data_IF_408129041171
#
_entry.id   IF_408129041171
#
_cell.length_a   1.000
_cell.length_b   1.000
_cell.length_c   1.000
_cell.angle_alpha   90.00
_cell.angle_beta   90.00
_cell.angle_gamma   90.00
#
_symmetry.space_group_name_H-M   'P 1'
#
loop_
_entity.id
_entity.type
_entity.pdbx_description
1 polymer ?
#
# COMPACT_ATOMS: atom_id res chain seq x y z
N UNK A 1 34.21 5.41 31.37
CA UNK A 1 33.76 6.24 30.52
C UNK A 1 33.52 5.48 29.51
N UNK A 2 32.26 5.13 29.13
CA UNK A 2 31.79 4.13 28.23
C UNK A 2 31.68 5.63 26.86
N UNK A 3 32.51 5.39 26.06
CA UNK A 3 32.30 5.62 24.90
C UNK A 3 30.50 5.42 24.11
N UNK A 4 29.39 6.80 24.11
CA UNK A 4 28.55 6.55 23.70
C UNK A 4 28.88 6.51 22.41
N UNK A 5 28.77 5.37 21.60
CA UNK A 5 28.65 5.55 20.23
C UNK A 5 27.77 6.52 19.62
N UNK A 6 28.13 6.70 18.40
CA UNK A 6 26.83 8.03 18.09
C UNK A 6 25.95 7.40 17.84
N UNK A 7 24.49 7.12 17.92
CA UNK A 7 23.62 6.48 17.76
C UNK A 7 23.07 6.71 16.46
N UNK A 8 23.08 5.53 15.75
CA UNK A 8 22.41 6.17 14.32
C UNK A 8 21.15 6.31 13.81
N UNK A 9 21.68 7.23 13.25
CA UNK A 9 20.64 8.40 12.74
C UNK A 9 19.31 7.21 11.75
N UNK A 10 18.12 6.70 12.59
CA UNK A 10 17.38 5.93 11.92
C UNK A 10 16.00 6.94 11.39
N UNK A 11 15.99 7.77 11.50
CA UNK A 11 15.30 8.73 10.89
C UNK A 11 16.22 10.44 10.39
N UNK A 12 16.09 10.60 9.10
CA UNK A 12 16.56 11.43 8.30
C UNK A 12 15.14 12.20 7.18
N UNK A 13 15.97 13.13 6.53
CA UNK A 13 15.00 14.06 5.53
C UNK A 13 15.44 13.33 4.65
N UNK A 14 14.28 12.43 3.94
CA UNK A 14 14.40 12.11 2.17
C UNK A 14 14.30 13.16 1.16
N UNK A 15 15.09 13.57 0.26
CA UNK A 15 14.75 14.53 -0.61
C UNK A 15 13.90 14.18 -1.76
N UNK A 16 13.70 12.71 -1.76
CA UNK A 16 12.87 12.27 -3.08
C UNK A 16 11.56 12.13 -2.68
N UNK A 17 11.07 12.01 -1.48
CA UNK A 17 9.55 12.20 -0.48
C UNK A 17 9.44 13.96 -0.66
N UNK A 18 10.24 14.43 0.05
CA UNK A 18 10.30 15.53 0.43
C UNK A 18 9.80 15.74 2.16
N UNK A 19 10.19 14.86 2.56
CA UNK A 19 10.09 15.12 3.98
C UNK A 19 10.88 13.47 4.88
N UNK A 20 10.50 13.88 6.26
CA UNK A 20 11.79 12.73 6.98
C UNK A 20 11.29 11.45 6.86
N UNK A 21 11.83 10.38 6.50
CA UNK A 21 11.91 8.63 6.52
C UNK A 21 12.63 8.61 7.14
N UNK A 22 12.88 6.86 7.62
CA UNK A 22 13.44 5.93 7.90
C UNK A 22 14.54 6.08 7.18
N UNK A 23 15.63 5.91 7.66
CA UNK A 23 17.14 5.48 7.17
C UNK A 23 18.03 4.25 7.80
N UNK A 24 18.46 3.93 6.98
CA UNK A 24 19.49 2.95 6.87
C UNK A 24 19.71 1.50 5.61
N UNK A 25 20.16 0.87 5.99
CA UNK A 25 20.29 -0.38 4.34
C UNK A 25 19.26 -0.80 4.11
N UNK A 26 18.73 -1.59 2.94
CA UNK A 26 18.07 -2.18 2.23
C UNK A 26 17.35 -3.22 3.65
N UNK A 27 18.18 -4.05 3.85
CA UNK A 27 18.31 -5.35 5.19
C UNK A 27 17.48 -4.21 6.24
N UNK A 28 17.87 -3.11 6.94
CA UNK A 28 16.78 -2.64 7.93
C UNK A 28 15.89 -2.04 7.27
N UNK A 29 15.53 -1.40 6.16
CA UNK A 29 14.49 -0.83 5.92
C UNK A 29 13.68 -1.85 5.43
N UNK A 30 13.92 -3.10 5.68
CA UNK A 30 12.99 -4.36 5.01
C UNK A 30 11.74 -4.67 6.06
N UNK A 31 12.31 -4.56 7.31
CA UNK A 31 12.12 -4.54 9.11
C UNK A 31 10.86 -3.44 8.98
N UNK A 32 9.69 -4.23 9.81
CA UNK A 32 8.64 -3.47 10.08
C UNK A 32 8.66 -2.33 10.93
N UNK A 33 8.44 -0.76 11.24
CA UNK A 33 8.35 0.60 11.80
C UNK A 33 8.73 -0.28 13.25
N UNK A 34 7.84 -0.96 13.70
CA UNK A 34 7.22 -1.29 15.45
C UNK A 34 8.17 -1.97 15.73
N UNK A 35 8.45 -2.86 15.01
CA UNK A 35 9.33 -3.91 15.28
C UNK A 35 10.78 -3.43 15.27
N UNK A 36 11.45 -2.52 14.55
CA UNK A 36 12.58 -2.04 15.31
C UNK A 36 12.65 -0.77 15.56
N UNK A 37 11.32 -0.21 16.43
CA UNK A 37 11.19 0.45 17.45
C UNK A 37 11.43 -0.20 18.82
N UNK A 38 10.81 -1.38 18.59
CA UNK A 38 10.67 -2.65 19.76
C UNK A 38 12.66 -2.92 19.54
N UNK A 39 12.74 -3.76 18.45
CA UNK A 39 14.53 -4.05 18.64
C UNK A 39 15.85 -2.93 19.06
N UNK A 40 15.01 -1.52 19.22
CA UNK A 40 16.27 -0.77 19.51
C UNK A 40 15.80 -0.07 21.09
N UNK A 41 14.44 -0.52 21.96
CA UNK A 41 14.16 -0.59 23.14
C UNK A 41 15.34 -1.43 23.78
N UNK A 42 14.98 -3.13 23.27
CA UNK A 42 16.12 -3.79 23.94
C UNK A 42 17.74 -3.85 23.70
N UNK A 43 17.78 -2.78 22.72
CA UNK A 43 19.22 -2.29 22.57
C UNK A 43 19.84 -1.08 23.63
N UNK A 44 18.54 -0.67 24.62
CA UNK A 44 18.75 1.06 25.03
C UNK A 44 19.10 1.93 24.61
N UNK A 45 18.87 1.92 23.12
CA UNK A 45 18.59 3.28 22.01
C UNK A 45 17.46 3.51 22.07
N UNK A 46 16.67 4.31 23.55
CA UNK A 46 15.27 4.88 23.33
C UNK A 46 15.33 5.79 22.85
N UNK A 47 15.89 6.72 22.44
CA UNK A 47 15.57 8.02 21.72
C UNK A 47 15.43 7.58 19.73
N UNK A 48 16.33 6.30 19.60
CA UNK A 48 16.10 6.08 18.15
C UNK A 48 14.50 5.39 18.17
N UNK A 49 14.44 4.82 19.03
CA UNK A 49 13.32 3.74 19.32
C UNK A 49 11.75 4.53 19.25
N UNK A 50 11.66 5.81 20.33
CA UNK A 50 10.99 7.40 20.14
C UNK A 50 10.90 7.62 18.28
N UNK A 51 12.18 8.43 17.85
CA UNK A 51 12.10 8.50 16.49
C UNK A 51 11.04 7.65 15.87
N UNK A 52 11.43 6.27 15.45
CA UNK A 52 10.86 5.57 15.08
C UNK A 52 9.48 5.41 15.04
N UNK A 53 8.79 5.05 16.57
CA UNK A 53 7.24 5.44 16.47
C UNK A 53 6.79 6.76 16.18
N UNK A 54 7.19 7.77 15.90
CA UNK A 54 6.99 8.92 15.74
C UNK A 54 6.58 9.10 13.89
N UNK A 55 7.77 8.61 13.52
CA UNK A 55 7.88 8.38 11.95
C UNK A 55 6.55 7.63 11.28
N UNK A 56 6.16 6.74 12.29
CA UNK A 56 4.62 5.76 11.76
C UNK A 56 3.71 6.62 11.61
N UNK A 57 3.71 7.94 12.11
CA UNK A 57 2.71 8.86 12.03
C UNK A 57 2.75 9.31 10.17
N UNK A 58 3.48 9.71 10.27
CA UNK A 58 4.23 9.94 8.51
C UNK A 58 3.86 9.07 7.54
N UNK A 59 4.38 8.19 7.94
CA UNK A 59 4.04 6.42 7.36
C UNK A 59 2.71 6.63 6.65
N UNK A 60 1.72 6.72 7.97
CA UNK A 60 0.52 6.78 7.69
C UNK A 60 -0.33 7.92 6.96
N UNK A 61 -0.09 8.77 6.72
CA UNK A 61 -0.49 10.26 6.34
C UNK A 61 -1.28 9.93 4.53
N UNK A 62 -0.82 9.40 4.15
CA UNK A 62 -0.89 8.78 2.58
C UNK A 62 -2.17 8.18 2.85
N UNK A 63 -1.64 6.92 3.25
CA UNK A 63 -3.61 6.36 3.70
C UNK A 63 -4.52 7.11 4.61
N UNK A 64 -4.16 7.62 5.17
CA UNK A 64 -5.18 8.63 5.78
C UNK A 64 -6.15 9.53 4.77
N UNK A 65 -5.07 10.06 4.25
CA UNK A 65 -6.45 11.08 2.72
C UNK A 65 -6.79 9.83 1.51
N UNK A 66 -6.28 9.42 1.89
CA UNK A 66 -6.63 8.48 0.13
C UNK A 66 -8.21 7.54 1.14
N UNK A 67 -8.13 7.19 2.15
CA UNK A 67 -9.15 6.01 2.79
C UNK A 67 -10.24 7.28 3.10
N UNK A 68 -9.68 8.52 3.71
CA UNK A 68 -10.41 9.20 4.19
C UNK A 68 -11.43 9.86 2.52
N UNK A 69 -10.56 9.99 1.43
CA UNK A 69 -11.41 10.39 -0.10
C UNK A 69 -12.16 9.64 -0.97
N UNK A 70 -11.47 8.35 -0.88
CA UNK A 70 -12.03 7.25 -1.71
C UNK A 70 -13.21 7.21 -1.59
N UNK A 71 -13.82 6.17 -0.28
CA UNK A 71 -15.54 6.55 0.35
C UNK A 71 -16.66 7.29 -0.44
N UNK A 72 -16.01 8.67 -0.28
CA UNK A 72 -16.80 9.61 -0.88
C UNK A 72 -16.91 9.95 -2.67
N UNK A 73 -15.47 9.99 -2.72
CA UNK A 73 -15.94 9.48 -4.27
C UNK A 73 -15.96 8.38 -5.52
N UNK A 74 -16.03 7.23 -4.23
CA UNK A 74 -16.52 5.94 -4.62
C UNK A 74 -18.43 6.65 -5.28
N UNK A 75 -18.48 6.84 -4.15
CA UNK A 75 -19.86 7.25 -4.30
C UNK A 75 -20.41 7.88 -5.19
N UNK A 76 -20.03 8.83 -5.00
CA UNK A 76 -20.27 10.31 -6.76
C UNK A 76 -19.59 8.97 -7.76
N UNK A 77 -18.86 8.82 -7.92
CA UNK A 77 -19.02 7.84 -9.27
C UNK A 77 -19.57 6.75 -9.21
N UNK A 78 -20.42 6.37 -8.51
CA UNK A 78 -21.85 5.08 -8.79
C UNK A 78 -23.07 6.36 -9.10
N UNK A 79 -23.22 7.17 -8.77
CA UNK A 79 -24.32 7.96 -8.70
C UNK A 79 -24.34 8.62 -10.67
N UNK A 80 -22.76 8.63 -10.44
CA UNK A 80 -22.27 9.34 -12.06
C UNK A 80 -22.75 8.13 -12.96
N UNK A 81 -22.90 7.15 -12.95
CA UNK A 81 -23.03 6.07 -13.47
C UNK A 81 -24.69 5.88 -13.86
N UNK A 82 -25.66 6.53 -13.11
CA UNK A 82 -26.96 6.50 -13.14
C UNK A 82 -27.59 5.49 -11.61
N UNK A 83 -26.76 4.97 -10.99
CA UNK A 83 -28.05 4.09 -9.63
C UNK A 83 -28.33 5.53 -9.02
N UNK A 84 -29.19 5.28 -8.45
CA UNK A 84 -29.91 5.71 -7.75
C UNK A 84 -29.53 6.25 -6.26
N UNK A 85 -29.76 7.17 -5.45
CA UNK A 85 -29.01 7.50 -4.41
C UNK A 85 -29.66 6.54 -2.97
N UNK A 86 -31.18 6.37 -3.08
CA UNK A 86 -31.66 5.13 -2.70
C UNK A 86 -31.07 4.08 -2.56
N UNK A 87 -30.94 3.30 -3.83
CA UNK A 87 -30.12 2.14 -3.92
C UNK A 87 -28.28 2.48 -3.36
N UNK A 88 -27.46 3.01 -3.14
CA UNK A 88 -26.71 3.40 -3.08
C UNK A 88 -26.50 3.46 -1.41
N UNK A 89 -27.76 4.44 -0.85
CA UNK A 89 -27.91 4.09 0.82
C UNK A 89 -28.28 2.97 1.09
N UNK A 90 -29.09 2.35 0.26
CA UNK A 90 -29.60 0.76 1.04
C UNK A 90 -27.85 -0.07 0.99
N UNK A 91 -27.90 -0.30 -0.36
CA UNK A 91 -26.30 -0.70 -0.66
C UNK A 91 -25.32 -0.37 0.87
N UNK A 92 -25.03 0.82 1.05
CA UNK A 92 -24.54 1.63 2.14
C UNK A 92 -24.77 0.75 3.29
N UNK A 93 -25.81 0.65 3.98
CA UNK A 93 -26.59 0.57 5.02
C UNK A 93 -26.55 -1.13 5.33
N UNK A 94 -26.32 -1.68 4.50
CA UNK A 94 -25.97 -3.67 4.09
C UNK A 94 -24.51 -3.34 4.35
N UNK A 95 -23.91 -2.35 3.88
CA UNK A 95 -22.38 -2.32 4.79
C UNK A 95 -22.16 -2.18 5.76
N UNK A 96 -22.79 -1.11 6.15
CA UNK A 96 -22.39 -0.26 7.70
C UNK A 96 -23.00 -1.58 8.61
N UNK A 97 -23.99 -2.74 8.77
CA UNK A 97 -24.09 -3.45 9.20
C UNK A 97 -23.48 -4.99 9.43
N UNK A 98 -22.43 -5.07 8.17
CA UNK A 98 -21.86 -5.87 8.12
C UNK A 98 -19.94 -5.44 8.44
N UNK A 99 -19.85 -4.15 8.63
CA UNK A 99 -18.40 -3.89 9.01
C UNK A 99 -18.27 -2.67 10.11
N UNK A 100 -19.13 -2.34 10.60
CA UNK A 100 -20.11 -1.78 11.60
C UNK A 100 -19.95 0.10 11.66
N UNK A 101 -20.84 0.57 12.14
CA UNK A 101 -20.65 2.28 12.59
C UNK A 101 -18.92 2.64 12.14
N UNK A 102 -18.41 1.79 13.02
CA UNK A 102 -17.15 2.70 13.57
C UNK A 102 -16.20 2.92 12.13
N UNK A 103 -15.90 1.72 11.73
CA UNK A 103 -15.39 1.82 10.32
C UNK A 103 -16.21 2.35 9.12
N UNK A 104 -17.57 2.56 9.52
CA UNK A 104 -18.61 3.47 8.08
C UNK A 104 -18.12 5.71 8.70
N UNK A 105 -17.66 5.11 9.69
CA UNK A 105 -16.94 6.87 10.48
C UNK A 105 -16.16 7.52 9.91
N UNK A 106 -15.18 6.54 9.44
CA UNK A 106 -14.13 6.93 8.70
C UNK A 106 -12.37 7.01 9.25
N UNK A 107 -11.78 7.11 8.88
CA UNK A 107 -10.16 7.28 9.27
C UNK A 107 -9.92 8.29 10.22
N UNK A 108 -10.53 9.59 9.68
CA UNK A 108 -10.67 10.71 10.47
C UNK A 108 -10.96 10.60 11.95
N UNK A 109 -12.21 10.07 12.22
CA UNK A 109 -12.68 9.59 13.51
C UNK A 109 -11.84 9.66 14.12
N UNK A 110 -10.84 8.68 14.16
CA UNK A 110 -10.11 7.57 14.70
C UNK A 110 -8.30 8.02 14.80
N UNK A 111 -8.12 8.62 13.87
CA UNK A 111 -6.82 9.31 13.55
C UNK A 111 -6.52 9.80 15.02
N UNK A 112 -7.10 10.62 15.81
CA UNK A 112 -6.53 11.66 17.05
C UNK A 112 -5.91 9.79 18.02
N UNK A 113 -6.79 9.36 17.96
CA UNK A 113 -6.57 8.14 18.91
C UNK A 113 -4.89 7.11 18.30
N UNK A 114 -4.45 7.21 17.42
CA UNK A 114 -3.78 7.01 16.96
C UNK A 114 -2.63 7.49 17.22
N UNK A 115 -2.51 9.11 16.93
CA UNK A 115 -1.52 10.29 17.31
C UNK A 115 -1.80 10.28 18.71
N UNK A 116 -2.35 10.12 19.29
CA UNK A 116 -2.38 10.03 21.07
C UNK A 116 -1.54 8.40 21.30
N UNK A 117 -1.90 7.81 20.83
CA UNK A 117 -1.58 6.15 21.13
C UNK A 117 0.33 6.30 20.60
N UNK A 118 0.89 7.07 19.58
CA UNK A 118 2.17 7.14 19.09
C UNK A 118 3.07 8.70 20.30
N UNK A 119 2.19 9.33 20.68
CA UNK A 119 3.02 10.20 21.43
C UNK A 119 2.83 9.71 23.15
N UNK A 120 1.84 8.66 23.04
CA UNK A 120 2.68 7.99 24.68
C UNK A 120 3.36 7.24 24.57
N UNK A 121 3.56 6.02 23.54
CA UNK A 121 4.72 5.64 22.80
C UNK A 121 6.06 6.24 23.00
N UNK A 122 6.01 7.26 22.19
CA UNK A 122 7.16 8.31 22.57
C UNK A 122 7.85 8.79 23.65
N UNK A 123 6.63 8.91 24.08
CA UNK A 123 7.26 9.72 25.72
C UNK A 123 8.12 8.63 26.63
N UNK A 124 7.24 7.71 26.77
CA UNK A 124 7.25 6.42 27.22
C UNK A 124 8.88 5.85 26.84
N UNK A 125 9.37 6.00 25.62
CA UNK A 125 10.33 5.44 25.33
C UNK A 125 11.81 6.37 26.17
N UNK A 126 11.31 7.86 25.71
CA UNK A 126 12.22 8.89 26.01
C UNK A 126 12.49 9.22 27.67
N UNK A 127 11.25 8.81 27.98
CA UNK A 127 11.21 8.59 29.92
C UNK A 127 12.12 7.29 30.15
N UNK A 128 12.19 6.39 29.04
CA UNK A 128 12.77 5.28 29.46
C UNK A 128 11.57 4.27 31.12
N UNK A 129 10.52 4.59 30.71
CA UNK A 129 9.60 4.16 31.37
C UNK A 129 9.64 2.07 31.48
N UNK A 130 9.15 1.47 32.24
CA UNK A 130 9.06 0.27 32.44
C UNK A 130 8.17 -0.49 31.26
N UNK A 131 7.23 0.59 30.83
CA UNK A 131 5.94 0.19 29.85
C UNK A 131 5.99 0.22 28.69
N UNK A 132 7.50 1.34 27.87
CA UNK A 132 7.35 1.67 26.50
C UNK A 132 7.23 0.75 25.50
N UNK A 133 8.14 -0.83 25.99
CA UNK A 133 7.37 -1.79 24.69
C UNK A 133 6.41 -1.92 24.57
N UNK A 134 5.50 -2.17 25.37
CA UNK A 134 4.20 -2.12 25.50
C UNK A 134 3.47 -0.98 24.83
N UNK A 135 4.05 0.11 25.67
CA UNK A 135 3.13 1.29 24.78
C UNK A 135 3.52 1.59 23.44
N UNK A 136 4.61 0.81 22.75
CA UNK A 136 4.83 0.90 21.27
C UNK A 136 3.72 -0.15 20.76
N UNK A 137 4.24 -1.72 20.97
CA UNK A 137 2.94 -2.12 20.23
C UNK A 137 1.44 -2.20 20.71
N UNK A 138 0.70 -0.86 21.56
CA UNK A 138 -0.42 -0.48 21.51
C UNK A 138 -0.51 0.66 20.81
N UNK A 139 0.83 1.17 20.25
CA UNK A 139 0.74 2.42 19.00
C UNK A 139 0.55 1.68 18.06
N UNK A 140 1.11 0.52 17.37
CA UNK A 140 0.87 -0.68 16.01
C UNK A 140 -0.67 -0.76 16.14
N UNK A 141 -0.70 -1.24 17.19
CA UNK A 141 -2.44 -2.16 17.21
C UNK A 141 -3.61 -1.32 17.00
N UNK A 142 -3.54 0.02 18.09
CA UNK A 142 -4.49 0.96 17.35
C UNK A 142 -4.20 0.93 16.03
N UNK A 143 -3.33 1.30 15.40
CA UNK A 143 -3.03 2.06 13.57
C UNK A 143 -3.60 0.81 13.11
N UNK A 144 -3.04 -0.59 13.35
CA UNK A 144 -3.72 -1.82 12.63
C UNK A 144 -5.00 -1.61 13.04
N UNK A 145 -5.69 -1.64 13.75
CA UNK A 145 -7.69 -1.77 14.44
C UNK A 145 -8.16 -0.39 13.22
N UNK A 146 -7.54 0.85 13.15
CA UNK A 146 -7.78 2.36 12.05
C UNK A 146 -7.85 1.60 11.30
N UNK A 147 -6.51 1.25 10.75
CA UNK A 147 -6.21 0.98 8.92
C UNK A 147 -7.54 -0.36 8.64
N UNK A 148 -7.52 -0.98 9.74
CA UNK A 148 -8.56 -2.23 8.76
C UNK A 148 -9.88 -1.64 8.54
N UNK A 149 -10.17 -1.03 9.75
CA UNK A 149 -12.01 -0.32 9.04
C UNK A 149 -11.62 0.17 8.26
N UNK A 150 -10.76 1.11 7.93
CA UNK A 150 -10.91 2.05 6.59
C UNK A 150 -10.44 1.25 5.31
N UNK A 151 -9.51 -0.21 5.13
CA UNK A 151 -9.18 -0.67 4.10
C UNK A 151 -10.75 -1.54 4.13
N UNK A 152 -11.64 -1.97 4.90
CA UNK A 152 -12.75 -2.67 5.20
C UNK A 152 -13.97 -1.75 4.39
N UNK A 153 -14.31 -0.48 4.71
CA UNK A 153 -15.14 0.66 4.38
C UNK A 153 -14.77 0.65 2.80
N UNK A 154 -13.60 0.91 2.26
CA UNK A 154 -13.00 1.15 1.20
C UNK A 154 -13.75 -0.04 -0.18
N UNK A 155 -13.18 -0.99 0.47
CA UNK A 155 -13.28 -2.49 -0.26
C UNK A 155 -14.68 -2.79 -0.51
N UNK A 156 -15.72 -2.74 0.94
CA UNK A 156 -17.18 -2.85 0.44
C UNK A 156 -17.77 -1.11 -0.49
N UNK A 157 -16.94 -0.19 -0.30
CA UNK A 157 -17.62 0.77 -1.76
C UNK A 157 -17.50 0.48 -2.45
N UNK A 158 -16.25 -0.25 -2.84
CA UNK A 158 -15.78 -1.00 -4.06
C UNK A 158 -16.62 -2.21 -4.49
N UNK A 159 -16.97 -3.14 -3.87
CA UNK A 159 -17.85 -4.01 -3.59
C UNK A 159 -19.13 -3.44 -4.28
N UNK A 160 -19.86 -2.38 -3.76
CA UNK A 160 -21.12 -1.44 -4.11
C UNK A 160 -21.25 -0.80 -5.68
N UNK A 161 -19.53 -0.91 -5.81
CA UNK A 161 -19.61 0.12 -6.65
C UNK A 161 -19.59 -1.17 -8.61
N UNK A 162 -19.06 -2.10 -7.72
CA UNK A 162 -19.06 -3.82 -8.76
C UNK A 162 -20.30 -4.77 -8.58
N UNK A 163 -21.00 -4.67 -7.92
CA UNK A 163 -22.39 -5.21 -7.27
C UNK A 163 -23.01 -4.27 -8.83
N UNK A 164 -23.37 -2.63 -8.03
CA UNK A 164 -24.26 -1.86 -8.74
C UNK A 164 -24.15 -1.58 -10.37
N UNK A 165 -22.88 -1.30 -10.63
CA UNK A 165 -22.32 -0.58 -12.41
C UNK A 165 -21.95 -2.13 -13.00
N UNK A 166 -21.23 -2.86 -12.16
CA UNK A 166 -20.55 -4.00 -13.22
C UNK A 166 -19.00 -3.95 -12.59
N UNK A 167 -18.16 -5.46 -13.23
CA UNK A 167 -17.10 -5.63 -12.89
C UNK A 167 -16.70 -5.21 -13.89
N UNK A 168 -16.87 -4.86 -15.18
CA UNK A 168 -16.37 -4.21 -16.76
C UNK A 168 -15.76 -3.21 -15.65
N UNK A 169 -16.42 -2.36 -15.56
CA UNK A 169 -16.56 -0.77 -14.91
C UNK A 169 -14.85 -0.13 -13.69
N UNK A 170 -14.61 -1.28 -13.30
CA UNK A 170 -13.83 -1.39 -12.06
C UNK A 170 -13.09 -0.62 -12.35
N UNK A 171 -12.17 -0.93 -13.59
CA UNK A 171 -10.61 -0.52 -14.23
C UNK A 171 -11.36 1.16 -14.27
N UNK A 172 -12.36 2.03 -14.48
CA UNK A 172 -12.70 3.22 -14.68
C UNK A 172 -12.60 3.91 -13.57
N UNK A 173 -13.56 3.63 -12.45
CA UNK A 173 -13.30 3.36 -11.08
C UNK A 173 -12.15 4.08 -10.88
N UNK A 174 -11.03 3.02 -10.91
CA UNK A 174 -9.88 3.32 -10.18
C UNK A 174 -9.59 4.84 -11.20
N UNK A 175 -9.29 4.65 -12.59
CA UNK A 175 -9.08 5.43 -13.13
C UNK A 175 -9.51 6.87 -12.43
N UNK A 176 -10.68 7.21 -12.15
CA UNK A 176 -11.63 8.01 -11.67
C UNK A 176 -10.71 8.76 -9.87
N UNK A 177 -10.79 7.34 -9.26
CA UNK A 177 -10.42 7.55 -7.62
C UNK A 177 -8.67 8.01 -7.54
N UNK A 178 -7.95 7.91 -8.90
CA UNK A 178 -6.63 8.14 -8.95
C UNK A 178 -6.37 9.34 -10.27
N UNK A 179 -7.81 10.00 -10.53
CA UNK A 179 -6.78 10.77 -11.96
C UNK A 179 -5.74 11.64 -11.22
N UNK A 180 -5.91 12.40 -10.67
CA UNK A 180 -4.84 14.03 -9.85
C UNK A 180 -3.76 13.26 -9.71
N UNK A 181 -3.37 11.63 -8.97
CA UNK A 181 -2.23 11.23 -9.21
C UNK A 181 -1.27 10.57 -10.07
N UNK A 182 -2.56 10.49 -11.53
CA UNK A 182 -1.32 9.90 -12.87
C UNK A 182 -0.81 11.40 -12.81
N UNK A 183 -1.31 12.51 -13.18
CA UNK A 183 -0.73 14.01 -13.66
C UNK A 183 0.81 14.13 -13.09
N UNK A 184 0.58 13.26 -11.27
CA UNK A 184 2.13 14.01 -10.59
C UNK A 184 2.93 12.85 -10.98
N UNK A 185 2.51 11.42 -10.80
CA UNK A 185 3.05 10.20 -11.15
C UNK A 185 3.93 10.01 -12.81
N UNK A 186 3.33 10.80 -13.52
CA UNK A 186 3.85 11.10 -15.16
C UNK A 186 4.89 11.86 -14.80
N UNK A 187 4.21 13.14 -14.23
CA UNK A 187 5.64 14.39 -14.42
C UNK A 187 6.50 13.89 -13.75
N UNK A 188 6.64 12.35 -12.40
CA UNK A 188 7.49 12.31 -11.49
C UNK A 188 8.42 11.11 -12.23
N UNK A 189 8.19 10.21 -13.14
CA UNK A 189 8.60 9.63 -12.99
C UNK A 189 9.15 9.56 -14.98
N UNK A 190 8.90 10.48 -15.29
CA UNK A 190 9.28 10.70 -17.18
C UNK A 190 10.68 10.72 -16.96
N UNK A 191 11.58 9.96 -18.48
CA UNK A 191 13.23 10.32 -18.04
C UNK A 191 13.58 11.40 -18.80
N UNK A 192 12.71 12.31 -19.01
CA UNK A 192 12.55 13.99 -19.43
C UNK A 192 12.89 14.82 -18.17
N UNK A 193 12.27 14.39 -17.14
CA UNK A 193 12.30 15.38 -15.91
C UNK A 193 13.44 14.87 -15.06
N UNK A 194 13.56 13.77 -14.64
CA UNK A 194 14.49 13.01 -13.92
C UNK A 194 15.77 11.65 -14.62
N UNK A 195 16.51 11.45 -14.16
CA UNK A 195 17.31 10.04 -14.27
C UNK A 195 16.92 8.92 -13.99
N UNK A 196 16.60 8.10 -14.80
CA UNK A 196 15.48 6.78 -13.76
C UNK A 196 16.28 5.92 -12.69
N UNK A 197 17.59 6.06 -12.39
CA UNK A 197 18.19 5.88 -11.18
C UNK A 197 17.57 6.52 -10.20
N UNK A 198 17.37 7.95 -10.26
CA UNK A 198 16.70 8.69 -9.47
C UNK A 198 15.00 8.21 -9.09
N UNK A 199 14.71 7.78 -10.31
CA UNK A 199 13.18 7.42 -10.26
C UNK A 199 13.03 6.67 -9.62
N UNK A 200 14.18 5.09 -9.70
CA UNK A 200 13.90 3.91 -9.31
C UNK A 200 14.42 3.75 -7.77
N UNK A 201 15.46 4.41 -6.68
CA UNK A 201 15.39 5.07 -5.90
C UNK A 201 13.93 5.11 -4.88
N UNK A 202 13.32 6.59 -5.39
CA UNK A 202 12.10 7.52 -5.70
C UNK A 202 11.03 6.13 -5.04
N UNK A 203 11.24 5.28 -5.97
CA UNK A 203 9.79 4.18 -5.80
C UNK A 203 10.33 3.45 -5.16
N UNK A 204 11.43 2.99 -4.70
CA UNK A 204 11.90 1.81 -3.74
C UNK A 204 11.51 2.07 -2.05
N UNK A 205 12.05 4.21 -1.96
CA UNK A 205 11.77 4.36 -0.72
C UNK A 205 9.97 4.04 -0.27
N UNK A 206 9.55 5.07 -1.27
CA UNK A 206 8.02 4.97 -1.24
C UNK A 206 7.59 3.22 -1.23
N UNK A 207 8.08 2.27 -1.76
CA UNK A 207 7.26 1.28 -1.13
C UNK A 207 7.58 0.59 0.12
N UNK A 208 9.04 1.38 0.79
CA UNK A 208 8.94 0.57 2.37
C UNK A 208 7.89 1.14 3.25
N UNK A 209 8.03 2.27 2.75
CA UNK A 209 7.37 3.73 3.79
C UNK A 209 5.67 3.56 3.91
N UNK A 210 5.11 3.12 2.00
CA UNK A 210 3.99 2.67 1.66
C UNK A 210 3.66 0.79 2.64
N UNK A 211 4.35 0.16 2.71
CA UNK A 211 4.03 -1.00 3.48
C UNK A 211 4.64 -1.15 4.44
N UNK A 212 5.53 -0.55 5.37
CA UNK A 212 5.22 0.03 6.90
C UNK A 212 3.77 0.35 7.21
N UNK A 213 3.42 1.39 6.68
CA UNK A 213 1.80 1.93 6.91
C UNK A 213 0.92 1.02 6.65
N UNK A 214 0.84 0.63 5.34
CA UNK A 214 -0.22 -0.93 5.35
C UNK A 214 0.33 -1.90 6.56
N UNK A 215 1.33 -2.23 7.25
CA UNK A 215 1.48 -3.12 8.01
C UNK A 215 1.53 -4.71 7.22
N UNK A 216 2.30 -4.44 6.14
CA UNK A 216 2.69 -5.98 5.39
C UNK A 216 2.93 -6.93 6.36
N UNK A 217 2.89 -8.36 5.76
CA UNK A 217 3.40 -9.75 6.47
C UNK A 217 2.05 -9.87 7.21
N UNK A 218 1.94 -11.26 7.46
CA UNK A 218 1.18 -12.18 8.50
C UNK A 218 1.38 -11.93 9.88
N UNK A 219 2.54 -11.17 9.98
CA UNK A 219 2.52 -10.34 11.67
C UNK A 219 2.58 -9.08 11.80
N UNK A 220 1.82 -8.58 10.85
CA UNK A 220 1.25 -6.76 10.92
C UNK A 220 1.98 -5.77 11.57
N UNK A 221 3.42 -6.36 11.14
CA UNK A 221 5.01 -5.47 11.48
C UNK A 221 5.08 -4.80 10.42
N UNK A 222 4.80 -5.16 8.75
CA UNK A 222 5.59 -4.31 8.08
C UNK A 222 6.73 -4.93 7.55
N UNK A 223 7.02 -5.94 8.10
CA UNK A 223 8.27 -6.89 7.32
C UNK A 223 8.34 -7.25 6.00
N UNK A 224 9.22 -6.91 5.13
CA UNK A 224 9.11 -7.88 3.66
C UNK A 224 10.51 -8.62 3.43
N UNK A 225 10.65 -9.20 2.47
CA UNK A 225 11.98 -9.81 1.89
C UNK A 225 12.24 -9.00 0.84
N UNK A 226 13.85 -8.59 0.53
CA UNK A 226 14.44 -7.92 -0.23
C UNK A 226 14.64 -8.87 -1.46
N UNK A 227 14.28 -9.16 -2.38
CA UNK A 227 15.15 -9.97 -3.76
C UNK A 227 16.40 -8.91 -4.41
N UNK A 228 17.59 -9.30 -4.60
CA UNK A 228 18.59 -8.55 -5.30
C UNK A 228 18.59 -9.12 -6.61
N UNK A 229 18.16 -8.86 -7.78
CA UNK A 229 18.71 -9.78 -9.16
C UNK A 229 19.15 -8.19 -9.64
N UNK A 230 20.29 -8.86 -10.92
CA UNK A 230 20.73 -8.21 -11.48
C UNK A 230 20.25 -7.29 -12.50
N UNK A 231 19.20 -7.26 -12.76
CA UNK A 231 18.23 -6.24 -13.26
C UNK A 231 17.17 -5.39 -13.06
N UNK A 232 17.12 -5.78 -11.37
CA UNK A 232 15.34 -5.64 -10.72
C UNK A 232 16.17 -5.79 -9.20
N UNK A 233 15.43 -5.11 -8.08
CA UNK A 233 15.01 -4.92 -6.76
C UNK A 233 13.57 -5.31 -6.67
N UNK A 234 13.34 -6.52 -5.78
CA UNK A 234 11.93 -7.25 -5.37
C UNK A 234 11.99 -7.30 -4.10
N UNK A 235 10.54 -6.93 -3.86
CA UNK A 235 10.06 -6.67 -2.38
C UNK A 235 8.89 -7.77 -2.40
N UNK A 236 9.56 -8.91 -1.81
CA UNK A 236 7.96 -10.26 -1.70
C UNK A 236 7.47 -10.03 0.28
N UNK A 237 6.41 -9.89 -0.21
CA UNK A 237 6.07 -9.98 1.11
C UNK A 237 4.33 -10.80 1.12
N UNK A 238 3.69 -11.83 2.29
CA UNK A 238 2.00 -11.90 2.43
C UNK A 238 1.78 -10.27 2.19
N UNK A 239 0.48 -10.24 1.23
CA UNK A 239 -0.03 -9.52 0.74
C UNK A 239 -0.09 -8.12 1.19
N UNK A 240 0.30 -6.93 0.67
CA UNK A 240 -0.48 -5.48 1.17
C UNK A 240 -1.26 -5.89 2.72
N UNK A 241 -1.42 -4.68 3.33
CA UNK A 241 -1.97 -5.06 4.48
C UNK A 241 -3.15 -4.79 4.46
N UNK A 242 -3.82 -4.28 3.70
CA UNK A 242 -4.92 -4.03 2.78
C UNK A 242 -5.74 -4.95 1.57
N UNK A 243 -4.94 -5.16 0.64
CA UNK A 243 -5.21 -6.63 -0.24
C UNK A 243 -5.12 -7.83 0.69
N UNK A 244 -4.31 -8.01 1.96
CA UNK A 244 -4.28 -9.30 2.33
C UNK A 244 -5.77 -8.89 3.20
N UNK A 245 -6.67 -8.25 3.57
CA UNK A 245 -7.49 -8.44 4.20
C UNK A 245 -8.78 -9.12 3.25
N UNK A 246 -8.76 -8.96 1.86
CA UNK A 246 -9.53 -9.43 0.94
C UNK A 246 -8.99 -11.15 0.63
N UNK A 247 -7.81 -11.31 1.08
CA UNK A 247 -7.44 -12.58 0.63
C UNK A 247 -6.68 -13.31 1.43
N UNK A 248 -5.80 -13.10 2.40
CA UNK A 248 -5.38 -14.42 3.56
C UNK A 248 -5.84 -14.44 5.02
N UNK A 249 -6.21 -15.30 5.25
CA UNK A 249 -7.12 -15.71 6.41
C UNK A 249 -6.12 -15.42 7.65
N UNK A 250 -4.78 -15.52 7.61
CA UNK A 250 -4.22 -14.95 8.43
C UNK A 250 -3.85 -13.72 8.47
N UNK A 251 -4.46 -12.76 8.06
CA UNK A 251 -4.49 -11.59 8.00
C UNK A 251 -5.79 -10.91 8.92
N UNK A 252 -6.72 -11.78 8.76
CA UNK A 252 -8.07 -11.21 9.14
C UNK A 252 -8.82 -12.74 10.31
N UNK A 253 -8.01 -13.33 10.52
CA UNK A 253 -8.27 -14.44 12.00
C UNK A 253 -9.29 -15.22 11.39
N UNK A 254 -8.96 -15.84 10.12
CA UNK A 254 -10.02 -16.76 9.48
C UNK A 254 -11.25 -16.41 8.40
N UNK A 255 -11.00 -14.88 8.60
CA UNK A 255 -12.67 -14.27 7.91
C UNK A 255 -11.97 -13.51 6.99
N UNK A 256 -11.07 -13.55 5.42
CA UNK A 256 -10.94 -12.77 4.76
C UNK A 256 -12.22 -12.14 4.03
N UNK A 257 -11.94 -11.04 3.31
CA UNK A 257 -12.75 -10.00 2.69
C UNK A 257 -13.81 -10.76 1.31
N UNK A 258 -12.54 -11.40 0.54
CA UNK A 258 -13.19 -11.85 -0.30
C UNK A 258 -14.08 -13.05 -0.29
N UNK A 259 -14.22 -13.77 1.22
CA UNK A 259 -15.35 -15.26 1.57
C UNK A 259 -16.07 -14.65 2.35
N UNK A 260 -17.24 -15.43 2.77
CA UNK A 260 -18.46 -15.53 3.44
C UNK A 260 -17.77 -14.91 4.52
N UNK A 261 -18.88 -14.25 5.56
CA UNK A 261 -19.83 -13.23 4.94
C UNK A 261 -19.44 -12.26 4.08
N UNK A 262 -18.26 -11.79 3.80
CA UNK A 262 -18.39 -10.06 3.31
C UNK A 262 -18.61 -10.66 1.81
N UNK A 263 -17.68 -11.62 1.03
CA UNK A 263 -18.36 -11.82 -0.30
C UNK A 263 -17.89 -10.39 -0.89
N UNK A 264 -16.78 -9.61 -0.58
CA UNK A 264 -16.46 -8.47 -1.26
C UNK A 264 -15.71 -8.68 -2.95
N UNK A 265 -15.97 -8.44 -3.67
CA UNK A 265 -15.66 -8.26 -5.24
C UNK A 265 -14.18 -8.82 -5.61
N UNK A 266 -13.90 -10.05 -6.17
CA UNK A 266 -12.81 -10.48 -7.15
C UNK A 266 -12.95 -10.41 -8.14
N UNK A 267 -12.19 -10.69 -9.37
CA UNK A 267 -12.41 -10.38 -10.86
C UNK A 267 -12.49 -11.63 -11.23
N UNK A 268 -13.68 -11.98 -11.49
CA UNK A 268 -14.60 -12.56 -12.10
C UNK A 268 -14.18 -13.66 -13.76
N UNK A 269 -13.36 -12.47 -14.67
CA UNK A 269 -12.89 -12.52 -15.84
C UNK A 269 -11.84 -12.16 -16.27
N UNK A 270 -11.02 -11.98 -17.37
CA UNK A 270 -9.28 -12.02 -17.63
C UNK A 270 -9.97 -9.95 -18.13
N UNK A 271 -9.15 -9.03 -17.27
CA UNK A 271 -9.41 -7.75 -17.55
C UNK A 271 -8.04 -6.75 -17.94
N UNK A 272 -7.66 -6.16 -18.69
CA UNK A 272 -6.72 -5.68 -19.03
C UNK A 272 -5.91 -4.67 -17.88
N UNK A 273 -7.01 -4.12 -17.62
CA UNK A 273 -6.51 -3.46 -16.04
C UNK A 273 -6.56 -4.24 -15.21
N UNK A 274 -6.83 -5.49 -14.86
CA UNK A 274 -6.13 -6.59 -13.33
C UNK A 274 -5.32 -7.71 -14.27
N UNK A 275 -3.89 -7.17 -14.81
CA UNK A 275 -3.17 -8.40 -15.73
C UNK A 275 -3.96 -9.22 -16.53
N UNK A 276 -4.76 -9.42 -17.16
CA UNK A 276 -5.94 -10.28 -17.66
C UNK A 276 -5.78 -11.41 -16.87
N UNK A 277 -6.00 -11.10 -15.72
CA UNK A 277 -6.14 -12.76 -14.20
C UNK A 277 -7.16 -12.51 -13.50
N UNK A 278 -7.73 -13.81 -13.10
CA UNK A 278 -8.97 -13.93 -12.73
C UNK A 278 -8.38 -14.13 -11.35
N UNK A 279 -9.29 -13.56 -10.31
CA UNK A 279 -9.63 -13.75 -8.73
C UNK A 279 -8.40 -12.37 -8.41
N UNK A 280 -8.41 -11.79 -8.95
CA UNK A 280 -7.70 -10.22 -8.41
C UNK A 280 -8.72 -9.62 -7.20
N UNK A 281 -8.35 -9.03 -6.14
CA UNK A 281 -9.05 -8.50 -5.45
C UNK A 281 -9.83 -7.02 -6.05
N UNK A 282 -10.61 -6.69 -5.93
CA UNK A 282 -10.95 -5.56 -6.14
C UNK A 282 -10.23 -3.89 -5.41
N UNK A 283 -10.04 -4.09 -4.52
CA UNK A 283 -8.93 -3.46 -4.13
C UNK A 283 -7.51 -3.20 -4.92
N UNK A 284 -7.16 -4.31 -5.04
CA UNK A 284 -5.80 -5.02 -5.41
C UNK A 284 -5.65 -4.01 -7.12
N UNK A 285 -6.75 -4.11 -7.64
CA UNK A 285 -6.67 -3.43 -9.20
C UNK A 285 -6.21 -2.45 -9.33
N UNK A 286 -6.12 -1.24 -8.13
CA UNK A 286 -5.39 0.03 -7.96
C UNK A 286 -3.84 -0.03 -8.42
N UNK A 287 -3.27 -1.44 -8.38
CA UNK A 287 -1.78 -1.44 -8.14
C UNK A 287 -1.66 -1.83 -10.08
N UNK A 288 -2.02 -2.55 -10.27
CA UNK A 288 -2.22 -2.94 -11.78
C UNK A 288 -2.27 -1.62 -12.41
N UNK A 289 -3.14 -0.42 -12.39
CA UNK A 289 -3.24 0.42 -13.01
C UNK A 289 -2.33 1.52 -12.79
N UNK A 290 -2.25 1.80 -11.86
CA UNK A 290 -0.70 3.25 -10.64
C UNK A 290 0.38 2.68 -11.33
N UNK A 291 0.53 1.12 -11.55
CA UNK A 291 1.95 1.09 -11.62
C UNK A 291 2.19 0.18 -13.13
N UNK A 292 1.04 -0.02 -13.97
CA UNK A 292 1.58 -0.72 -15.13
C UNK A 292 1.01 0.19 -16.29
N UNK A 293 -0.48 0.10 -16.05
CA UNK A 293 -1.39 0.60 -16.66
C UNK A 293 -1.29 1.44 -17.71
N UNK A 294 -1.33 2.38 -16.37
CA UNK A 294 -1.02 4.20 -16.73
C UNK A 294 -0.18 4.52 -16.73
N UNK A 295 1.61 4.28 -16.19
CA UNK A 295 2.79 4.40 -16.55
C UNK A 295 2.89 3.57 -18.10
N UNK A 296 2.65 2.49 -18.37
CA UNK A 296 2.73 2.51 -19.92
C UNK A 296 2.31 3.24 -20.90
N UNK A 297 1.29 3.56 -20.45
CA UNK A 297 0.32 4.63 -21.47
C UNK A 297 0.24 6.16 -21.64
N UNK A 298 1.54 6.30 -20.25
CA UNK A 298 1.61 7.74 -20.33
C UNK A 298 3.09 7.98 -21.32
N UNK A 299 4.21 6.94 -19.35
CA UNK A 299 5.59 6.86 -20.12
C UNK A 299 6.59 5.81 -20.97
N UNK A 300 5.53 4.98 -21.56
CA UNK A 300 5.58 3.62 -22.33
C UNK A 300 6.59 2.66 -21.65
N UNK A 301 6.64 2.87 -20.56
CA UNK A 301 7.09 1.40 -19.48
C UNK A 301 6.54 1.54 -18.00
N UNK A 302 6.08 0.41 -17.24
CA UNK A 302 6.17 0.69 -15.80
C UNK A 302 6.94 1.06 -14.91
N UNK A 303 6.16 1.72 -13.85
CA UNK A 303 7.28 1.88 -12.69
C UNK A 303 7.19 0.89 -11.87
N UNK A 304 6.46 0.10 -12.05
CA UNK A 304 6.76 -0.92 -11.15
C UNK A 304 5.71 -2.32 -11.65
N UNK A 305 6.29 -3.39 -11.55
CA UNK A 305 5.48 -4.86 -12.23
C UNK A 305 5.23 -5.06 -10.61
N UNK A 306 4.45 -5.38 -10.74
CA UNK A 306 3.92 -6.21 -9.74
C UNK A 306 3.06 -7.97 -10.13
N UNK A 307 3.53 -9.24 -9.14
CA UNK A 307 3.05 -10.04 -8.93
C UNK A 307 2.40 -10.34 -8.02
N UNK A 308 0.56 -10.07 -8.52
CA UNK A 308 -0.68 -10.03 -7.45
C UNK A 308 -0.92 -11.57 -7.23
N UNK A 309 -1.08 -11.37 -5.92
CA UNK A 309 -1.89 -12.61 -5.14
C UNK A 309 -3.71 -12.38 -6.26
N UNK A 310 -3.84 -14.12 -6.03
CA UNK A 310 -5.38 -13.99 -6.76
C UNK A 310 -6.09 -14.57 -5.19
N UNK A 311 -7.27 -14.34 -5.53
CA UNK A 311 -8.07 -15.06 -4.31
C UNK A 311 -8.48 -16.34 -5.22
N UNK A 312 -8.42 -17.78 -4.25
CA UNK A 312 -9.09 -19.17 -4.30
C UNK A 312 -9.74 -19.47 -3.13
N UNK A 313 -10.76 -19.82 -2.86
CA UNK A 313 -11.15 -20.15 -1.81
C UNK A 313 -10.56 -21.52 -1.32
N UNK A 314 -10.15 -22.17 -2.59
CA UNK A 314 -9.58 -23.73 -1.89
C UNK A 314 -7.58 -23.45 -2.19
N UNK A 315 -7.51 -22.74 -2.26
CA UNK A 315 -5.85 -22.51 -2.12
C UNK A 315 -5.46 -20.98 -2.72
N UNK A 316 -5.65 -20.13 -1.90
CA UNK A 316 -5.57 -19.13 -2.28
C UNK A 316 -3.67 -18.29 -2.08
N UNK A 317 -3.49 -18.51 -3.28
CA UNK A 317 -1.99 -17.75 -3.24
C UNK A 317 -2.20 -16.38 -2.89
N UNK A 318 -1.48 -15.93 -1.78
CA UNK A 318 -1.41 -14.99 -0.98
C UNK A 318 0.38 -14.10 -0.68
N UNK A 319 1.10 -14.05 -1.78
CA UNK A 319 2.28 -13.83 -1.89
C UNK A 319 1.89 -12.42 -2.88
N UNK A 320 2.50 -11.28 -2.36
CA UNK A 320 2.92 -10.19 -3.44
C UNK A 320 4.18 -9.72 -3.68
N UNK A 321 4.33 -10.08 -5.11
CA UNK A 321 6.05 -9.05 -5.10
C UNK A 321 5.81 -7.66 -5.88
N UNK A 322 6.46 -6.77 -5.41
CA UNK A 322 6.77 -5.59 -6.13
C UNK A 322 7.97 -5.92 -6.60
N UNK A 323 8.18 -5.52 -8.34
CA UNK A 323 9.91 -5.41 -8.87
C UNK A 323 10.15 -4.01 -9.24
N UNK A 324 11.04 -3.57 -8.97
CA UNK A 324 11.70 -2.38 -9.77
C UNK A 324 12.83 -2.60 -10.36
N UNK A 325 12.77 -2.33 -11.89
CA UNK A 325 13.72 -2.75 -12.21
C UNK A 325 14.47 -1.37 -12.66
N UNK A 326 16.13 -1.66 -12.74
CA UNK A 326 17.14 -1.06 -12.75
C UNK A 326 17.34 -0.03 -13.81
N UNK A 327 16.76 -0.82 -15.03
CA UNK A 327 17.03 0.01 -16.42
C UNK A 327 15.50 -0.21 -16.83
N UNK A 328 14.04 0.57 -17.22
CA UNK A 328 12.75 0.39 -17.85
C UNK A 328 12.78 -0.62 -19.11
N UNK A 329 14.33 -0.26 -19.80
CA UNK A 329 14.72 -1.27 -21.33
C UNK A 329 14.14 -2.57 -20.68
N UNK A 330 14.73 -2.94 -19.44
CA UNK A 330 15.01 -4.54 -19.13
C UNK A 330 13.61 -5.15 -18.91
N UNK A 331 12.73 -4.47 -18.73
CA UNK A 331 11.33 -5.19 -18.09
C UNK A 331 11.03 -6.05 -19.32
N UNK A 332 10.62 -7.06 -19.39
CA UNK A 332 10.39 -7.74 -20.72
C UNK A 332 8.96 -7.51 -20.76
N UNK A 333 8.91 -8.01 -22.14
CA UNK A 333 7.64 -8.12 -23.31
C UNK A 333 6.36 -8.69 -22.44
N UNK A 334 6.26 -9.74 -21.89
CA UNK A 334 4.76 -9.76 -21.01
C UNK A 334 4.39 -9.30 -20.03
N UNK A 335 5.20 -8.14 -19.95
CA UNK A 335 4.59 -7.40 -18.63
C UNK A 335 4.14 -6.40 -19.24
N UNK A 336 3.97 -5.77 -20.62
CA UNK A 336 3.40 -5.23 -21.34
C UNK A 336 1.75 -6.07 -21.96
N UNK A 337 2.36 -6.96 -22.56
CA UNK A 337 1.22 -8.27 -23.25
C UNK A 337 0.18 -8.38 -22.07
N UNK A 338 0.71 -8.46 -21.05
CA UNK A 338 -0.42 -8.89 -20.01
C UNK A 338 -1.53 -7.96 -19.57
N UNK A 339 -1.24 -6.52 -19.40
CA UNK A 339 -1.97 -5.66 -19.59
C UNK A 339 -2.50 -5.11 -21.07
N UNK A 340 -1.93 -5.65 -22.06
CA UNK A 340 -2.76 -5.49 -23.03
C UNK A 340 -1.85 -4.23 -23.71
N UNK A 341 -1.30 -4.17 -23.46
CA UNK A 341 -0.37 -2.85 -24.19
C UNK A 341 1.19 -3.88 -25.23
N UNK A 342 1.23 -2.86 -26.22
CA UNK A 342 2.70 -3.18 -26.79
C UNK A 342 3.99 -2.57 -26.04
N UNK A 343 4.79 -3.20 -25.86
CA UNK A 343 6.24 -2.46 -25.98
C UNK A 343 6.95 -1.61 -26.73
N UNK A 344 6.22 -1.32 -27.98
CA UNK A 344 6.93 -0.91 -28.98
C UNK A 344 7.63 0.58 -28.10
N UNK A 345 6.99 1.05 -27.35
CA UNK A 345 7.44 2.71 -26.88
C UNK A 345 7.91 2.53 -25.52
N UNK A 346 8.80 0.81 -25.22
CA UNK A 346 9.86 0.91 -24.16
C UNK A 346 10.85 1.92 -24.55
N UNK A 347 11.61 2.32 -23.45
CA UNK A 347 12.84 3.10 -23.39
C UNK A 347 14.05 2.00 -24.31
N UNK A 348 15.16 2.97 -25.40
CA UNK A 348 16.11 1.76 -25.27
C UNK A 348 17.43 1.78 -24.48
N UNK A 349 18.20 1.09 -24.20
CA UNK A 349 19.38 1.51 -23.03
C UNK A 349 19.98 2.73 -23.29
N UNK A 350 20.54 3.69 -22.52
CA UNK A 350 21.38 4.61 -22.57
C UNK A 350 22.75 4.18 -23.58
N UNK A 351 22.85 4.30 -24.67
CA UNK A 351 23.82 4.14 -25.72
C UNK A 351 23.43 2.88 -26.97
N UNK A 352 22.12 2.91 -26.97
CA UNK A 352 21.54 1.39 -28.12
C UNK A 352 21.05 2.86 -29.16
N UNK A 353 21.98 3.23 -30.02
CA UNK A 353 21.39 4.32 -30.96
C UNK A 353 20.47 3.18 -31.90
N UNK A 354 19.03 4.06 -32.49
CA UNK A 354 18.26 3.34 -33.52
C UNK A 354 18.63 3.72 -34.51
#
# INVERSE_FOLDING_TARGET
MTETNPTATVVAYEPSLGRPARAGSWDELAKGTFRVATEHLVAGDWDAAAALVEIAVVEAEELRDVYERWPVSTRGWIESRGVTADLVDAATARLTVMIGERAMAGIEAEWPQFVAAVDRAALACRAQLPDAAAAVETARAVWQGVHDRAVDRVSGLIDIAVSTVGEHSLGELWDALMADWYDVHEQRYALSNQPWEASAHQLMVAIVDGFHAHLTGTGRQGDMEIIDEPTRIGFRFAPCGSGGRSLDARITDGTPRAGAPFGFAVTTAPHDWAWNTVGICSYCVHCCQLNEVMPIDRLGYPTRVIDAPTWNADNPVTECTWWVYRDPADVPDHVYERVGRSPDRRPTRRGDVK
#
